data_IF_878618102811
#
_entry.id   IF_878618102811
#
_cell.length_a   1.000
_cell.length_b   1.000
_cell.length_c   1.000
_cell.angle_alpha   90.00
_cell.angle_beta   90.00
_cell.angle_gamma   90.00
#
_symmetry.space_group_name_H-M   'P 1'
#
loop_
_entity.id
_entity.type
_entity.pdbx_description
1 polymer ?
#
# COMPACT_ATOMS: atom_id res chain seq x y z
N UNK A 1 -20.09 10.44 -24.34
CA UNK A 1 -19.36 10.74 -23.45
C UNK A 1 -19.58 11.64 -22.18
N UNK A 2 -20.51 12.31 -22.48
CA UNK A 2 -21.19 13.50 -21.43
C UNK A 2 -21.74 13.17 -19.90
N UNK A 3 -21.95 12.20 -19.91
CA UNK A 3 -22.34 11.29 -18.78
C UNK A 3 -21.66 10.89 -17.86
N UNK A 4 -20.06 10.74 -17.51
CA UNK A 4 -19.53 10.39 -16.89
C UNK A 4 -18.90 11.21 -15.80
N UNK A 5 -19.39 12.36 -16.08
CA UNK A 5 -19.05 13.69 -14.80
C UNK A 5 -19.41 13.63 -13.68
N UNK A 6 -21.15 13.00 -13.43
CA UNK A 6 -21.74 12.69 -12.74
C UNK A 6 -21.75 11.26 -11.74
N UNK A 7 -20.79 10.59 -12.05
CA UNK A 7 -20.25 9.60 -11.41
C UNK A 7 -19.59 10.00 -9.86
N UNK A 8 -20.20 9.97 -9.01
CA UNK A 8 -18.62 10.31 -7.33
C UNK A 8 -18.09 9.50 -7.62
N UNK A 9 -16.97 9.95 -7.37
CA UNK A 9 -14.95 9.32 -7.52
C UNK A 9 -15.55 7.60 -6.26
N UNK A 10 -16.90 7.94 -5.55
CA UNK A 10 -17.26 6.44 -4.92
C UNK A 10 -18.24 5.49 -5.70
N UNK A 11 -18.11 5.63 -6.84
CA UNK A 11 -18.32 4.89 -8.34
C UNK A 11 -18.09 3.22 -7.98
N UNK A 12 -18.61 2.18 -7.55
CA UNK A 12 -17.89 0.77 -6.76
C UNK A 12 -17.36 0.53 -8.14
N UNK A 13 -16.02 0.43 -8.37
CA UNK A 13 -15.11 0.01 -9.53
C UNK A 13 -14.52 -1.00 -9.12
N UNK A 14 -14.65 -2.65 -9.98
CA UNK A 14 -13.76 -3.63 -9.72
C UNK A 14 -12.85 -3.21 -11.01
N UNK A 15 -11.41 -3.67 -9.97
CA UNK A 15 -10.31 -3.34 -10.27
C UNK A 15 -9.59 -4.91 -10.36
N UNK A 16 -9.37 -5.15 -11.93
CA UNK A 16 -8.32 -6.57 -11.79
C UNK A 16 -7.16 -6.34 -12.00
N UNK A 17 -5.98 -6.50 -11.26
CA UNK A 17 -4.56 -6.28 -11.54
C UNK A 17 -3.59 -7.46 -11.46
N UNK A 18 -2.68 -7.39 -12.56
CA UNK A 18 -1.48 -8.68 -11.98
C UNK A 18 -0.37 -7.84 -11.99
N UNK A 19 0.41 -8.31 -11.29
CA UNK A 19 1.52 -7.64 -10.99
C UNK A 19 2.65 -9.00 -10.81
N UNK A 20 4.08 -9.06 -11.14
CA UNK A 20 5.40 -9.62 -10.49
C UNK A 20 5.33 -9.24 -9.42
N UNK A 21 6.01 -10.42 -8.05
CA UNK A 21 6.01 -10.18 -6.98
C UNK A 21 7.01 -8.95 -6.84
N UNK A 22 8.05 -8.43 -7.56
CA UNK A 22 8.53 -7.21 -7.56
C UNK A 22 8.03 -5.99 -7.61
N UNK A 23 7.08 -5.77 -8.61
CA UNK A 23 5.82 -4.81 -8.78
C UNK A 23 5.10 -4.45 -8.21
N UNK A 24 4.52 -6.14 -7.04
CA UNK A 24 3.77 -6.31 -6.02
C UNK A 24 3.92 -5.45 -4.93
N UNK A 25 5.37 -5.71 -4.53
CA UNK A 25 6.49 -5.05 -3.41
C UNK A 25 6.66 -3.55 -2.93
N UNK A 26 6.89 -3.01 -4.76
CA UNK A 26 7.15 -1.87 -4.63
C UNK A 26 5.66 -0.95 -5.12
N UNK A 27 4.28 -1.61 -5.19
CA UNK A 27 2.62 -1.13 -5.14
C UNK A 27 2.78 -1.47 -3.28
N UNK A 28 3.45 -1.70 -2.32
CA UNK A 28 2.94 -2.05 -0.91
C UNK A 28 3.86 -1.04 -0.21
N UNK A 29 5.29 -0.99 -0.94
CA UNK A 29 6.06 0.30 -0.10
C UNK A 29 5.15 1.47 -0.35
N UNK A 30 4.82 1.68 -1.50
CA UNK A 30 3.77 2.82 -2.08
C UNK A 30 2.23 3.43 -1.25
N UNK A 31 2.13 2.37 -1.32
CA UNK A 31 0.38 2.10 -0.81
C UNK A 31 0.23 1.78 0.32
N UNK A 32 0.88 1.12 1.75
CA UNK A 32 1.08 0.71 2.42
C UNK A 32 1.19 1.78 3.82
N UNK A 33 1.87 2.85 3.12
CA UNK A 33 2.30 4.63 3.62
C UNK A 33 1.04 5.30 4.39
N UNK A 34 1.23 5.70 5.02
CA UNK A 34 0.43 6.77 6.06
C UNK A 34 -0.20 7.86 4.63
N UNK A 35 1.03 8.24 4.22
CA UNK A 35 0.44 9.39 3.34
C UNK A 35 -0.42 8.85 1.91
N UNK A 36 -0.39 7.35 1.69
CA UNK A 36 -1.28 7.27 0.97
C UNK A 36 -2.67 7.46 1.19
N UNK A 37 -3.78 7.38 -0.09
CA UNK A 37 -5.27 7.94 0.45
C UNK A 37 -5.51 6.67 1.60
N UNK A 38 -6.92 6.35 1.98
CA UNK A 38 -7.15 5.71 3.24
C UNK A 38 -7.77 4.35 2.44
N UNK A 39 -8.57 4.91 1.64
CA UNK A 39 -8.86 3.83 0.72
C UNK A 39 -8.08 2.89 0.23
N UNK A 40 -7.02 3.01 -0.53
CA UNK A 40 -6.02 2.33 -1.03
C UNK A 40 -5.11 1.65 -0.41
N UNK A 41 -4.70 2.05 0.94
CA UNK A 41 -3.71 1.71 2.12
C UNK A 41 -4.96 0.46 2.79
N UNK A 42 -6.13 0.47 2.85
CA UNK A 42 -6.70 -0.66 3.64
C UNK A 42 -7.01 -1.48 2.46
N UNK A 43 -6.69 -1.11 1.35
CA UNK A 43 -6.91 -2.55 0.01
C UNK A 43 -5.09 -2.43 0.29
N UNK A 44 -4.37 -2.63 0.45
CA UNK A 44 -2.93 -2.65 0.08
C UNK A 44 -2.84 -3.51 1.34
N UNK A 45 -3.10 -3.02 2.53
CA UNK A 45 -2.67 -4.02 3.77
C UNK A 45 -3.52 -5.47 3.29
N UNK A 46 -4.80 -5.25 3.11
CA UNK A 46 -5.47 -7.03 3.28
C UNK A 46 -4.66 -7.53 1.83
N UNK A 47 -4.83 -7.11 0.60
CA UNK A 47 -3.24 -7.93 -0.20
C UNK A 47 -2.07 -8.13 0.38
N UNK A 48 -1.91 -7.12 1.69
CA UNK A 48 -0.21 -7.98 2.03
C UNK A 48 -0.62 -9.25 2.94
N UNK A 49 -1.53 -9.04 3.32
CA UNK A 49 -2.33 -10.22 4.30
C UNK A 49 -2.42 -11.49 3.34
N UNK A 50 -2.75 -11.66 1.74
CA UNK A 50 -3.05 -12.75 1.13
C UNK A 50 -2.02 -13.13 0.46
N UNK A 51 -1.21 -11.96 0.02
CA UNK A 51 0.33 -12.61 -0.36
C UNK A 51 1.28 -12.92 0.92
N UNK A 52 1.19 -12.44 1.96
CA UNK A 52 2.42 -13.90 3.05
C UNK A 52 1.48 -14.63 3.51
N UNK A 53 0.48 -15.38 2.98
CA UNK A 53 0.16 -16.37 2.94
C UNK A 53 0.65 -17.28 1.93
N UNK A 54 0.59 -16.71 0.74
CA UNK A 54 0.83 -17.70 -0.51
C UNK A 54 2.94 -17.74 -0.66
N UNK A 55 3.29 -16.85 -0.03
CA UNK A 55 4.58 -16.49 -0.21
C UNK A 55 5.09 -16.17 0.86
N UNK A 56 5.33 -16.63 2.21
CA UNK A 56 5.67 -15.54 3.39
C UNK A 56 7.11 -15.56 3.01
N UNK A 57 8.46 -16.16 2.13
CA UNK A 57 9.70 -15.70 2.39
C UNK A 57 9.49 -14.42 1.67
N UNK A 58 8.83 -14.16 0.72
CA UNK A 58 9.44 -12.99 -0.23
C UNK A 58 8.85 -12.03 0.35
N UNK A 59 7.03 -12.15 1.42
CA UNK A 59 6.77 -11.17 1.98
C UNK A 59 6.45 -10.71 3.01
N UNK A 60 7.33 -11.59 3.68
CA UNK A 60 7.55 -11.24 5.38
C UNK A 60 7.99 -10.01 5.91
N UNK A 61 8.53 -9.15 5.17
CA UNK A 61 8.99 -8.04 5.37
C UNK A 61 9.03 -7.12 4.60
N UNK A 62 7.38 -7.08 3.64
CA UNK A 62 6.89 -6.50 3.09
C UNK A 62 5.87 -5.17 3.36
N UNK A 63 6.29 -4.09 3.29
CA UNK A 63 5.57 -3.16 3.93
C UNK A 63 6.05 -1.66 3.45
N UNK A 64 5.44 -0.33 3.92
CA UNK A 64 6.04 0.59 3.71
C UNK A 64 7.57 1.04 4.28
N UNK A 65 8.02 1.98 3.03
CA UNK A 65 9.76 1.60 3.16
C UNK A 65 9.95 2.32 5.09
N UNK A 66 9.50 2.36 5.87
CA UNK A 66 9.63 2.31 7.34
C UNK A 66 9.67 0.75 7.71
N UNK A 67 9.09 0.12 6.50
CA UNK A 67 9.48 -1.24 7.31
C UNK A 67 10.47 -2.04 6.72
N UNK A 68 10.28 -1.83 5.08
CA UNK A 68 11.01 -2.76 4.79
C UNK A 68 12.89 -1.98 4.72
N UNK A 69 12.99 -0.35 4.61
CA UNK A 69 14.07 0.46 4.96
C UNK A 69 14.72 0.71 5.78
N UNK A 70 13.42 1.09 6.91
CA UNK A 70 14.08 1.94 7.83
C UNK A 70 13.89 3.50 7.79
N UNK A 71 13.62 3.56 6.44
CA UNK A 71 13.68 5.14 6.56
C UNK A 71 12.17 5.71 5.83
N UNK A 72 11.86 7.04 6.52
CA UNK A 72 11.02 7.79 5.96
C UNK A 72 11.01 8.23 4.49
N UNK A 73 10.45 7.69 3.27
CA UNK A 73 11.03 9.02 2.08
C UNK A 73 10.04 10.56 2.56
N UNK A 74 9.20 11.18 3.16
CA UNK A 74 8.82 12.05 3.16
C UNK A 74 9.72 12.68 4.89
N UNK A 75 10.05 12.27 4.69
CA UNK A 75 11.29 12.31 6.01
C UNK A 75 10.60 13.14 7.26
N UNK A 76 9.06 12.56 7.19
CA UNK A 76 8.47 13.26 8.50
C UNK A 76 8.41 12.23 9.67
N UNK A 77 9.59 12.92 10.53
CA UNK A 77 9.58 12.56 12.24
C UNK A 77 8.56 12.09 13.11
N UNK A 78 7.18 12.72 13.08
CA UNK A 78 5.88 13.06 13.47
C UNK A 78 5.15 11.68 12.99
N UNK A 79 5.46 10.88 11.93
CA UNK A 79 4.92 9.94 11.32
C UNK A 79 4.79 8.49 12.22
N UNK A 80 3.12 8.46 12.47
CA UNK A 80 3.12 7.53 13.85
C UNK A 80 3.34 6.08 13.15
N UNK A 81 3.44 5.86 11.90
CA UNK A 81 4.19 4.31 11.15
C UNK A 81 5.31 4.34 11.10
N UNK A 82 6.46 5.53 10.72
CA UNK A 82 7.80 5.87 11.05
C UNK A 82 7.45 4.95 12.55
N UNK A 83 7.09 6.09 13.18
CA UNK A 83 7.52 6.07 14.92
C UNK A 83 7.40 4.69 15.38
N UNK A 84 6.22 3.85 15.36
CA UNK A 84 6.26 2.38 15.67
C UNK A 84 6.83 1.42 15.21
N UNK A 85 7.64 1.43 14.39
CA UNK A 85 8.35 0.22 13.43
C UNK A 85 10.01 0.49 13.29
N UNK A 86 10.06 2.05 13.69
CA UNK A 86 11.48 2.14 13.58
C UNK A 86 12.38 2.87 15.06
N UNK A 87 11.37 3.73 15.58
CA UNK A 87 11.68 4.31 16.70
C UNK A 87 11.87 3.50 17.96
#
# INVERSE_FOLDING_TARGET
EDARFVLPNAAKTNIVMTMNARSLLHFLELRCCLHAQWEIRELAWKILSQTRKVAPTIFENAGPPCITRGECPEQDSECKLYGAYVG
#
